data_IF_280745299421
#
_entry.id   IF_280745299421
#
_cell.length_a   1.000
_cell.length_b   1.000
_cell.length_c   1.000
_cell.angle_alpha   90.00
_cell.angle_beta   90.00
_cell.angle_gamma   90.00
#
_symmetry.space_group_name_H-M   'P 1'
#
loop_
_entity.id
_entity.type
_entity.pdbx_description
1 polymer ?
#
# COMPACT_ATOMS: atom_id res chain seq x y z
N UNK A 1 14.29 -29.03 -26.94
CA UNK A 1 13.38 -29.21 -25.78
C UNK A 1 13.55 -29.00 -24.06
N UNK A 2 14.77 -28.62 -23.92
CA UNK A 2 15.07 -27.87 -22.67
C UNK A 2 14.07 -27.03 -21.58
N UNK A 3 14.01 -25.75 -22.89
CA UNK A 3 13.76 -24.50 -22.16
C UNK A 3 12.35 -23.92 -22.32
N UNK A 4 10.99 -24.74 -22.43
CA UNK A 4 9.86 -24.95 -22.51
C UNK A 4 8.89 -24.68 -21.65
N UNK A 5 9.64 -25.51 -20.61
CA UNK A 5 8.85 -25.57 -18.85
C UNK A 5 9.62 -24.26 -18.08
N UNK A 6 10.29 -23.97 -18.18
CA UNK A 6 11.03 -22.29 -17.74
C UNK A 6 10.16 -21.40 -18.27
N UNK A 7 9.93 -21.16 -19.33
CA UNK A 7 9.36 -19.78 -19.69
C UNK A 7 7.70 -19.89 -19.48
N UNK A 8 7.26 -21.37 -19.61
CA UNK A 8 5.75 -21.55 -19.28
C UNK A 8 5.35 -20.93 -17.46
N UNK A 9 6.31 -21.96 -16.78
CA UNK A 9 6.58 -21.12 -15.45
C UNK A 9 6.64 -19.61 -15.10
N UNK A 10 7.68 -18.99 -15.76
CA UNK A 10 7.77 -17.84 -16.02
C UNK A 10 6.26 -17.25 -16.01
N UNK A 11 6.01 -17.24 -17.19
CA UNK A 11 4.40 -16.52 -17.30
C UNK A 11 3.59 -17.39 -16.32
N UNK A 12 3.36 -18.12 -15.72
CA UNK A 12 2.72 -18.41 -14.69
C UNK A 12 2.82 -17.46 -13.45
N UNK A 13 4.24 -17.21 -13.11
CA UNK A 13 4.55 -16.78 -11.67
C UNK A 13 5.22 -15.20 -11.77
N UNK A 14 4.77 -15.01 -12.81
CA UNK A 14 5.52 -13.66 -12.85
C UNK A 14 4.14 -13.09 -13.73
N UNK A 15 3.50 -13.29 -14.96
CA UNK A 15 2.60 -12.82 -15.44
C UNK A 15 1.48 -12.80 -15.36
N UNK A 16 0.86 -12.56 -15.06
CA UNK A 16 -0.63 -12.17 -14.12
C UNK A 16 -1.69 -12.10 -15.12
N UNK A 17 -1.32 -11.98 -16.43
CA UNK A 17 -1.88 -11.67 -17.94
C UNK A 17 -2.53 -13.19 -18.74
N UNK A 18 -1.86 -14.46 -17.95
CA UNK A 18 -3.13 -15.54 -18.26
C UNK A 18 -4.03 -15.97 -17.46
N UNK A 19 -4.78 -16.93 -17.51
CA UNK A 19 -5.40 -17.31 -16.58
C UNK A 19 -5.33 -18.21 -15.83
N UNK A 20 -4.44 -19.08 -16.34
CA UNK A 20 -3.12 -20.02 -15.36
C UNK A 20 -2.55 -19.50 -13.91
N UNK A 21 -2.07 -17.89 -14.63
CA UNK A 21 -1.39 -17.09 -13.36
C UNK A 21 -2.43 -16.52 -12.80
N UNK A 22 -3.58 -15.65 -12.96
CA UNK A 22 -4.67 -15.55 -12.20
C UNK A 22 -5.03 -16.23 -11.25
N UNK A 23 -5.06 -17.60 -11.72
CA UNK A 23 -5.52 -18.40 -10.68
C UNK A 23 -4.53 -18.82 -9.73
N UNK A 24 -3.17 -19.11 -9.82
CA UNK A 24 -1.95 -19.38 -8.96
C UNK A 24 -2.03 -17.84 -7.96
N UNK A 25 -2.25 -16.82 -8.54
CA UNK A 25 -2.61 -15.38 -7.94
C UNK A 25 -3.37 -15.40 -6.55
N UNK A 26 -4.47 -15.66 -7.48
CA UNK A 26 -5.67 -16.07 -6.37
C UNK A 26 -5.42 -16.83 -5.40
N UNK A 27 -4.76 -18.10 -5.38
CA UNK A 27 -4.14 -19.15 -4.45
C UNK A 27 -3.40 -18.73 -3.63
N UNK A 28 -2.06 -18.15 -4.15
CA UNK A 28 -1.47 -17.52 -3.24
C UNK A 28 -2.01 -16.84 -2.30
N UNK A 29 -2.70 -15.42 -2.72
CA UNK A 29 -3.70 -14.72 -1.93
C UNK A 29 -4.44 -15.41 -1.27
N UNK A 30 -5.43 -16.75 -1.11
CA UNK A 30 -5.77 -16.76 -0.48
C UNK A 30 -5.01 -17.80 0.57
N UNK A 31 -4.14 -17.88 0.28
CA UNK A 31 -2.82 -19.02 0.95
C UNK A 31 -2.51 -17.83 2.24
N UNK A 32 -1.95 -16.60 2.18
CA UNK A 32 -1.20 -15.59 2.51
C UNK A 32 -2.31 -15.17 3.30
N UNK A 33 -3.90 -14.79 3.15
CA UNK A 33 -4.83 -14.62 3.93
C UNK A 33 -5.29 -15.26 4.61
N UNK A 34 -5.28 -16.76 4.45
CA UNK A 34 -5.24 -18.12 5.56
C UNK A 34 -4.09 -17.92 6.59
N UNK A 35 -3.17 -18.14 5.95
CA UNK A 35 -1.74 -18.26 7.27
C UNK A 35 -1.76 -17.02 8.23
N UNK A 36 -2.21 -15.75 7.90
CA UNK A 36 -2.55 -14.65 8.73
C UNK A 36 -3.88 -14.48 9.42
N UNK A 37 -4.89 -15.26 9.07
CA UNK A 37 -5.73 -15.23 9.81
C UNK A 37 -5.23 -16.67 11.56
N UNK A 38 -4.83 -17.55 11.04
CA UNK A 38 -4.47 -18.60 11.90
C UNK A 38 -3.67 -18.18 12.83
N UNK A 39 -2.18 -17.47 12.31
CA UNK A 39 -1.35 -16.66 13.26
C UNK A 39 -2.12 -15.40 14.28
N UNK A 40 -3.50 -14.88 14.15
CA UNK A 40 -4.05 -14.02 14.61
C UNK A 40 -5.18 -15.05 15.64
N UNK A 41 -5.63 -15.96 15.39
CA UNK A 41 -6.50 -17.08 16.20
C UNK A 41 -5.49 -17.79 17.53
N UNK A 42 -4.36 -18.46 16.91
CA UNK A 42 -3.15 -18.76 17.50
C UNK A 42 -2.96 -17.62 18.73
N UNK A 43 -3.04 -16.60 18.01
CA UNK A 43 -2.78 -15.21 19.71
C UNK A 43 -3.69 -15.65 20.35
N UNK A 44 -5.11 -15.76 19.84
CA UNK A 44 -6.02 -15.42 21.41
C UNK A 44 -5.67 -16.79 22.20
N UNK A 45 -5.44 -16.29 23.59
CA UNK A 45 -5.16 -17.70 24.71
C UNK A 45 -6.00 -18.79 24.43
N UNK A 46 -7.34 -18.24 24.67
CA UNK A 46 -8.33 -19.80 25.07
C UNK A 46 -8.00 -20.73 23.50
N UNK A 47 -8.59 -20.13 22.37
CA UNK A 47 -7.90 -20.60 21.50
C UNK A 47 -6.86 -21.39 21.35
N UNK A 48 -6.16 -21.07 21.91
CA UNK A 48 -4.04 -21.65 21.83
C UNK A 48 -4.40 -22.60 22.99
N UNK A 49 -5.04 -23.20 23.77
CA UNK A 49 -5.30 -23.93 24.68
C UNK A 49 -5.71 -24.99 23.87
N UNK A 50 -6.68 -24.80 23.32
CA UNK A 50 -7.71 -25.90 22.92
C UNK A 50 -7.08 -26.49 21.37
N UNK A 51 -6.23 -25.75 20.51
CA UNK A 51 -6.78 -26.00 19.49
C UNK A 51 -4.90 -25.69 18.69
N UNK A 52 -3.85 -25.24 20.29
CA UNK A 52 -2.31 -24.23 19.40
C UNK A 52 -1.85 -25.77 18.67
N UNK A 53 -1.87 -27.05 19.00
CA UNK A 53 -0.99 -28.41 18.17
C UNK A 53 -1.33 -28.52 17.03
N UNK A 54 -3.03 -28.02 15.98
CA UNK A 54 -3.68 -28.10 15.03
C UNK A 54 -2.82 -26.70 14.60
N UNK A 55 -2.95 -25.65 15.38
CA UNK A 55 -2.28 -24.31 14.20
C UNK A 55 -1.15 -24.51 14.22
N UNK A 56 -0.03 -24.99 14.97
CA UNK A 56 0.87 -25.21 14.29
C UNK A 56 1.47 -25.95 13.26
N UNK A 57 0.18 -27.02 13.00
CA UNK A 57 0.38 -28.35 11.73
C UNK A 57 0.15 -27.39 10.81
N UNK A 58 -0.70 -26.71 10.81
CA UNK A 58 -1.25 -25.54 9.43
C UNK A 58 -0.08 -24.80 9.27
N UNK A 59 0.50 -24.52 10.70
CA UNK A 59 1.75 -23.27 10.30
C UNK A 59 2.73 -23.78 9.43
N UNK A 60 3.53 -25.10 10.24
CA UNK A 60 4.23 -26.16 9.31
C UNK A 60 3.56 -25.92 7.78
N UNK A 61 2.86 -26.56 7.33
CA UNK A 61 2.45 -26.80 6.29
C UNK A 61 2.82 -25.23 5.42
N UNK A 62 1.88 -24.48 6.28
CA UNK A 62 1.73 -22.90 5.01
C UNK A 62 3.30 -22.20 4.76
N UNK A 63 4.50 -22.79 5.39
CA UNK A 63 5.52 -22.57 5.84
C UNK A 63 6.56 -23.33 4.60
N UNK A 64 6.12 -24.55 4.35
CA UNK A 64 6.28 -25.50 3.81
C UNK A 64 5.96 -25.35 2.41
N UNK A 65 4.38 -24.58 2.00
CA UNK A 65 3.98 -24.80 0.44
C UNK A 65 4.70 -22.97 0.04
N UNK A 66 5.00 -22.06 1.36
CA UNK A 66 6.16 -20.91 0.71
C UNK A 66 7.27 -20.84 0.50
N UNK A 67 7.88 -21.92 1.12
CA UNK A 67 9.10 -22.32 0.59
C UNK A 67 9.53 -23.10 -0.83
N UNK A 68 8.52 -23.68 -0.83
CA UNK A 68 8.32 -24.85 -2.24
C UNK A 68 7.94 -23.70 -3.01
N UNK A 69 7.38 -22.43 -2.99
CA UNK A 69 7.05 -21.31 -4.19
C UNK A 69 8.02 -20.26 -4.04
N UNK A 70 8.77 -20.18 -2.88
CA UNK A 70 10.15 -19.20 -3.15
C UNK A 70 11.45 -19.78 -4.06
N UNK A 71 11.02 -21.44 -3.96
CA UNK A 71 12.18 -21.78 -4.23
C UNK A 71 11.50 -21.88 -5.93
N UNK A 72 10.59 -22.21 -6.18
CA UNK A 72 9.93 -22.39 -7.83
C UNK A 72 10.51 -20.83 -8.35
N UNK A 73 10.65 -19.92 -7.63
CA UNK A 73 10.85 -18.32 -8.02
C UNK A 73 12.28 -18.19 -8.28
N UNK A 74 13.11 -18.51 -7.38
CA UNK A 74 14.49 -18.93 -7.98
C UNK A 74 14.77 -19.78 -8.86
N UNK A 75 14.01 -20.86 -8.76
CA UNK A 75 15.05 -21.56 -10.50
C UNK A 75 14.12 -20.83 -11.89
N UNK A 76 13.42 -20.08 -11.62
CA UNK A 76 12.71 -19.77 -12.52
C UNK A 76 13.40 -17.97 -13.45
N UNK A 77 13.67 -17.83 -12.37
CA UNK A 77 14.64 -16.12 -12.92
C UNK A 77 15.91 -16.47 -13.10
N UNK A 78 16.00 -15.83 -14.22
CA UNK A 78 17.72 -15.75 -14.91
C UNK A 78 18.09 -15.45 -14.17
N UNK A 79 17.94 -13.98 -13.16
CA UNK A 79 19.41 -14.08 -12.57
C UNK A 79 19.21 -13.71 -10.90
N UNK A 80 19.80 -15.51 -10.53
CA UNK A 80 18.85 -15.79 -9.00
C UNK A 80 19.27 -14.97 -8.01
N UNK A 81 21.14 -14.63 -8.06
CA UNK A 81 21.29 -13.23 -6.87
C UNK A 81 20.39 -11.76 -6.42
N UNK A 82 20.42 -11.53 -8.07
CA UNK A 82 19.56 -10.32 -8.04
C UNK A 82 17.93 -10.41 -7.39
N UNK A 83 17.62 -11.24 -8.01
CA UNK A 83 16.67 -11.51 -7.16
C UNK A 83 16.31 -12.08 -5.85
N UNK A 84 17.21 -12.68 -5.34
CA UNK A 84 17.50 -12.63 -3.80
C UNK A 84 17.83 -11.59 -2.81
N UNK A 85 18.22 -10.90 -3.28
CA UNK A 85 18.73 -9.39 -2.89
C UNK A 85 17.87 -8.63 -3.02
N UNK A 86 16.67 -8.63 -4.35
CA UNK A 86 15.69 -7.64 -4.39
C UNK A 86 14.89 -7.67 -3.42
N UNK A 87 13.97 -6.77 -3.44
CA UNK A 87 13.20 -6.10 -2.31
C UNK A 87 11.91 -7.04 -1.95
N UNK A 88 11.27 -7.88 -3.26
CA UNK A 88 10.56 -8.81 -3.07
C UNK A 88 10.95 -9.97 -2.40
N UNK A 89 12.47 -10.15 -2.95
CA UNK A 89 12.95 -11.89 -2.34
C UNK A 89 13.23 -11.09 -1.12
N UNK A 90 13.33 -10.71 -0.72
CA UNK A 90 14.12 -10.18 0.75
C UNK A 90 12.84 -10.45 1.51
N UNK A 91 11.66 -9.75 1.28
CA UNK A 91 10.33 -10.12 1.85
C UNK A 91 9.86 -11.65 2.06
N UNK A 92 10.12 -12.28 0.62
CA UNK A 92 9.58 -13.63 0.86
C UNK A 92 10.18 -14.67 1.67
N UNK A 93 11.54 -13.64 1.70
CA UNK A 93 12.55 -14.76 2.67
C UNK A 93 12.38 -14.51 4.49
N UNK A 94 12.10 -12.94 4.72
CA UNK A 94 12.36 -12.90 5.91
C UNK A 94 10.42 -13.62 6.52
N UNK A 95 9.49 -13.42 5.33
CA UNK A 95 8.35 -14.05 5.99
C UNK A 95 8.30 -15.75 6.66
N UNK A 96 9.37 -16.52 5.46
CA UNK A 96 9.72 -17.77 6.25
C UNK A 96 10.54 -17.86 6.86
N UNK A 97 11.96 -16.88 7.33
CA UNK A 97 12.39 -17.13 8.31
C UNK A 97 12.76 -17.38 9.87
N UNK A 98 11.43 -16.65 10.18
CA UNK A 98 11.06 -16.96 11.38
C UNK A 98 11.13 -18.67 11.80
N UNK A 99 9.72 -19.26 11.40
CA UNK A 99 9.92 -20.68 11.41
C UNK A 99 10.60 -21.54 11.47
N UNK A 100 11.54 -21.36 10.74
CA UNK A 100 12.40 -22.39 10.34
C UNK A 100 14.07 -21.80 11.52
N UNK A 101 13.86 -20.38 12.42
CA UNK A 101 14.27 -19.88 13.55
C UNK A 101 14.26 -20.51 14.73
N UNK A 102 12.58 -20.95 14.81
CA UNK A 102 12.31 -21.52 15.79
C UNK A 102 13.14 -23.23 15.70
N UNK A 103 12.81 -23.59 14.93
CA UNK A 103 13.48 -25.28 15.46
C UNK A 103 15.66 -24.95 15.80
N UNK A 104 16.10 -23.81 15.09
CA UNK A 104 17.09 -24.01 16.00
C UNK A 104 17.45 -23.07 17.14
N UNK A 105 16.97 -22.79 17.53
CA UNK A 105 16.71 -22.02 19.37
C UNK A 105 15.85 -22.64 19.98
N UNK A 106 15.39 -23.63 19.64
CA UNK A 106 14.57 -24.13 20.67
C UNK A 106 15.13 -25.37 21.88
N UNK A 107 16.95 -25.41 22.18
CA UNK A 107 16.90 -25.77 23.44
C UNK A 107 17.18 -25.03 24.81
N UNK A 108 17.44 -23.42 24.75
CA UNK A 108 17.96 -22.71 25.65
C UNK A 108 17.82 -21.03 25.60
N UNK A 109 16.71 -20.57 25.20
CA UNK A 109 16.57 -19.13 24.81
C UNK A 109 15.46 -18.87 25.84
N UNK A 110 14.81 -17.34 26.35
CA UNK A 110 14.47 -16.86 27.23
C UNK A 110 12.93 -16.84 26.48
N UNK A 111 11.18 -17.64 27.22
CA UNK A 111 10.20 -17.34 26.39
C UNK A 111 9.80 -16.53 25.85
N UNK A 112 10.90 -14.93 26.21
CA UNK A 112 10.66 -13.58 25.63
C UNK A 112 11.21 -13.80 24.01
N UNK A 113 12.36 -14.24 23.74
CA UNK A 113 12.95 -14.61 21.99
C UNK A 113 11.80 -15.25 21.19
N UNK A 114 11.31 -16.26 22.06
CA UNK A 114 9.88 -17.39 20.76
C UNK A 114 8.59 -16.60 20.89
N UNK A 115 8.29 -15.76 21.77
CA UNK A 115 7.11 -14.90 21.72
C UNK A 115 7.53 -13.93 20.59
N UNK A 116 8.48 -13.04 20.08
CA UNK A 116 9.37 -12.60 19.44
C UNK A 116 9.15 -12.84 17.93
N UNK A 117 10.02 -13.85 18.08
CA UNK A 117 10.31 -15.46 16.65
C UNK A 117 8.72 -15.19 16.43
N UNK A 118 7.52 -15.48 16.98
CA UNK A 118 6.41 -16.32 16.54
C UNK A 118 5.49 -14.70 15.93
N UNK A 119 5.74 -13.66 16.90
CA UNK A 119 5.40 -12.04 16.07
C UNK A 119 5.81 -11.94 14.86
N UNK A 120 7.18 -11.86 14.70
CA UNK A 120 7.73 -11.85 13.21
C UNK A 120 6.97 -12.44 11.83
N UNK A 121 6.11 -13.55 12.27
CA UNK A 121 5.19 -14.56 11.35
C UNK A 121 4.33 -13.25 10.79
N UNK A 122 4.13 -12.52 11.56
CA UNK A 122 2.67 -11.21 10.55
C UNK A 122 3.51 -10.59 9.54
N UNK A 123 5.17 -10.47 9.32
CA UNK A 123 5.78 -10.25 7.98
C UNK A 123 5.16 -10.72 6.61
N UNK A 124 4.45 -12.27 7.03
CA UNK A 124 3.92 -12.79 6.13
C UNK A 124 3.18 -11.61 4.89
N UNK A 125 2.55 -10.88 5.60
CA UNK A 125 1.45 -9.83 4.82
C UNK A 125 2.61 -9.23 3.70
N UNK A 126 3.34 -8.83 4.01
CA UNK A 126 4.46 -8.12 3.13
C UNK A 126 4.56 -9.01 1.65
N UNK A 127 4.35 -10.35 2.01
CA UNK A 127 3.91 -11.31 0.42
C UNK A 127 2.63 -10.23 -0.51
N UNK A 128 1.95 -9.92 0.05
CA UNK A 128 1.03 -9.10 -0.89
C UNK A 128 1.39 -8.07 -1.62
N UNK A 129 2.53 -7.37 -1.55
CA UNK A 129 3.51 -6.30 -2.05
C UNK A 129 3.47 -7.13 -3.58
N UNK A 130 3.62 -8.20 -3.99
CA UNK A 130 3.34 -8.77 -5.08
C UNK A 130 2.43 -8.44 -6.17
N UNK A 131 1.23 -8.33 -5.54
CA UNK A 131 -0.22 -8.25 -6.14
C UNK A 131 -0.05 -6.92 -6.62
N UNK A 132 0.66 -5.83 -5.63
CA UNK A 132 0.62 -4.67 -5.91
C UNK A 132 1.79 -4.08 -6.82
N UNK A 133 1.34 -4.83 -8.21
CA UNK A 133 2.46 -4.06 -9.91
C UNK A 133 2.08 -2.42 -9.94
N UNK A 134 0.88 -2.24 -9.88
CA UNK A 134 0.13 -1.14 -9.89
C UNK A 134 0.63 -0.13 -8.88
N UNK A 135 1.16 -0.30 -7.99
CA UNK A 135 1.89 0.41 -6.89
C UNK A 135 3.62 1.66 -7.24
N UNK A 136 3.95 0.85 -8.00
CA UNK A 136 4.82 1.48 -9.03
C UNK A 136 4.72 2.99 -9.60
N UNK A 137 3.30 2.97 -9.66
CA UNK A 137 2.59 3.71 -10.72
C UNK A 137 2.54 4.86 -9.48
N UNK A 138 1.88 4.94 -8.49
CA UNK A 138 1.27 5.09 -7.15
C UNK A 138 2.23 5.83 -6.22
N UNK A 139 3.97 4.86 -6.49
CA UNK A 139 4.78 5.28 -5.72
C UNK A 139 5.55 6.42 -5.97
N UNK A 140 5.83 6.20 -7.56
CA UNK A 140 6.28 7.67 -8.19
C UNK A 140 5.27 8.38 -7.89
N UNK A 141 4.36 8.86 -8.13
CA UNK A 141 3.59 10.16 -7.67
C UNK A 141 3.42 10.34 -6.36
N UNK A 142 3.66 9.39 -5.25
CA UNK A 142 3.70 9.79 -4.25
C UNK A 142 5.39 10.61 -3.61
N UNK A 143 6.22 9.99 -4.05
CA UNK A 143 7.68 10.17 -3.98
C UNK A 143 7.81 11.67 -4.55
N UNK A 144 7.18 12.05 -5.91
CA UNK A 144 7.46 13.27 -6.22
C UNK A 144 6.57 14.15 -4.95
N UNK A 145 5.43 13.42 -4.42
CA UNK A 145 5.03 14.92 -3.38
C UNK A 145 5.79 14.44 -2.04
N UNK A 146 6.58 13.82 -1.74
CA UNK A 146 7.09 13.63 -0.34
C UNK A 146 7.64 15.14 0.41
N UNK A 147 8.19 15.84 -0.49
CA UNK A 147 8.76 16.71 0.03
C UNK A 147 7.82 17.80 0.10
N UNK A 148 6.79 18.03 -0.67
CA UNK A 148 5.47 18.98 -0.02
C UNK A 148 4.91 18.50 1.29
N UNK A 149 4.56 17.28 1.36
CA UNK A 149 4.03 16.37 2.62
C UNK A 149 4.29 16.90 3.34
N UNK A 150 6.27 16.04 3.63
CA UNK A 150 7.01 16.88 4.83
C UNK A 150 7.06 17.87 4.95
N UNK A 151 7.34 18.86 4.33
CA UNK A 151 7.21 20.61 4.92
C UNK A 151 5.60 20.86 5.10
N UNK A 152 4.56 20.51 5.07
CA UNK A 152 3.67 20.28 5.82
C UNK A 152 3.32 19.67 6.90
N UNK A 153 3.73 18.57 6.85
CA UNK A 153 3.38 17.47 8.23
C UNK A 153 4.67 18.36 9.02
N UNK A 154 5.56 19.21 9.00
CA UNK A 154 6.47 19.76 9.93
C UNK A 154 6.02 20.66 10.48
N UNK A 155 5.45 21.70 9.75
CA UNK A 155 4.84 22.61 10.21
C UNK A 155 3.37 22.38 10.50
N UNK A 156 2.92 21.33 10.76
CA UNK A 156 1.69 20.39 11.73
C UNK A 156 2.04 20.08 12.98
N UNK A 157 3.59 20.04 12.71
CA UNK A 157 4.34 19.64 14.01
C UNK A 157 4.13 20.82 14.71
N UNK A 158 5.06 21.50 14.37
CA UNK A 158 4.84 22.89 14.94
C UNK A 158 3.61 23.13 15.53
N UNK A 159 2.93 23.72 15.05
CA UNK A 159 1.51 24.15 15.19
C UNK A 159 0.69 23.25 16.48
N UNK A 160 0.72 21.89 16.13
CA UNK A 160 0.60 21.08 17.62
C UNK A 160 1.14 21.21 18.64
N UNK A 161 2.63 21.70 18.71
CA UNK A 161 3.33 21.76 19.86
C UNK A 161 3.14 22.93 20.65
N UNK A 162 2.66 24.13 19.85
CA UNK A 162 2.37 25.33 19.94
C UNK A 162 1.18 25.29 20.77
N UNK A 163 0.31 24.74 20.57
CA UNK A 163 -1.66 24.37 20.85
C UNK A 163 -1.40 23.64 21.84
N UNK A 164 -0.26 22.59 22.48
CA UNK A 164 -0.25 21.77 23.29
C UNK A 164 0.32 22.52 24.51
N UNK A 165 1.14 23.40 24.25
CA UNK A 165 1.91 24.31 24.82
C UNK A 165 1.14 25.43 25.97
N UNK A 166 0.30 26.08 24.93
CA UNK A 166 -0.72 26.93 25.33
C UNK A 166 -2.26 26.31 25.96
N UNK A 167 -2.79 24.98 25.89
CA UNK A 167 -3.13 24.09 26.56
C UNK A 167 -2.53 23.69 28.10
N UNK A 168 -1.28 23.60 27.95
CA UNK A 168 -0.85 23.45 29.38
C UNK A 168 -0.96 24.72 30.55
N UNK A 169 -0.89 26.00 29.20
CA UNK A 169 -0.85 27.12 30.56
C UNK A 169 -2.47 26.95 30.63
N UNK A 170 -3.42 26.83 29.88
CA UNK A 170 -4.76 27.28 30.29
C UNK A 170 -5.36 26.38 31.07
N UNK A 171 -4.67 25.11 30.94
CA UNK A 171 -5.30 24.00 31.96
C UNK A 171 -4.43 23.09 32.92
N UNK A 172 -3.96 24.32 33.78
CA UNK A 172 -2.45 24.36 34.80
C UNK A 172 -3.20 24.48 36.19
N UNK A 173 -3.44 23.38 35.93
CA UNK A 173 -4.60 22.74 37.84
C UNK A 173 -5.30 21.62 37.28
N UNK A 174 -5.08 21.00 36.26
CA UNK A 174 -6.07 19.79 35.59
C UNK A 174 -5.22 18.30 35.87
N UNK A 175 -5.57 17.24 36.27
CA UNK A 175 -5.21 16.21 36.70
C UNK A 175 -4.72 15.63 35.41
N UNK A 176 -5.26 16.41 34.44
CA UNK A 176 -5.22 15.41 32.59
C UNK A 176 -3.89 15.87 31.89
N UNK A 177 -4.10 17.55 31.99
CA UNK A 177 -2.97 18.26 31.65
C UNK A 177 -1.87 18.49 32.37
N UNK A 178 -1.33 17.79 33.29
CA UNK A 178 -0.24 18.13 33.98
C UNK A 178 0.98 18.60 33.26
N UNK A 179 1.59 17.88 32.00
CA UNK A 179 2.50 18.17 31.58
C UNK A 179 2.57 18.81 30.03
N UNK A 180 3.32 19.01 29.51
CA UNK A 180 3.07 19.14 28.01
C UNK A 180 3.12 18.56 26.81
N UNK A 181 4.16 16.92 27.27
CA UNK A 181 3.94 16.17 26.08
C UNK A 181 2.30 15.35 26.65
N UNK A 182 1.82 15.67 27.40
CA UNK A 182 0.49 14.93 27.77
C UNK A 182 -0.63 16.21 27.00
N UNK A 183 -0.84 17.32 27.30
CA UNK A 183 -1.47 18.02 26.07
C UNK A 183 -1.12 17.97 24.59
N UNK A 184 0.51 17.68 24.00
CA UNK A 184 0.63 17.47 22.60
C UNK A 184 -0.13 16.19 22.58
N UNK A 185 -0.43 15.41 23.13
CA UNK A 185 -1.26 13.96 23.14
C UNK A 185 -2.39 14.48 22.97
N UNK A 186 -3.15 15.30 23.49
CA UNK A 186 -4.14 15.85 23.09
C UNK A 186 -4.50 16.28 22.61
N UNK A 187 -3.59 16.90 21.90
CA UNK A 187 -3.70 18.16 20.24
C UNK A 187 -3.42 17.16 19.29
N UNK A 188 -3.18 16.25 19.28
CA UNK A 188 -2.61 14.80 18.22
C UNK A 188 -3.91 14.25 17.91
N UNK A 189 -4.50 13.61 19.27
CA UNK A 189 -5.72 12.94 19.28
C UNK A 189 -6.69 14.19 18.70
N UNK A 190 -6.88 15.24 18.94
CA UNK A 190 -7.80 16.31 18.75
C UNK A 190 -7.81 16.50 17.52
N UNK A 191 -6.58 16.73 16.65
CA UNK A 191 -6.16 17.75 15.49
C UNK A 191 -6.49 16.19 14.39
N UNK A 192 -6.00 14.99 15.05
CA UNK A 192 -6.32 14.01 13.98
C UNK A 192 -7.49 13.26 13.77
N UNK A 193 -8.75 14.10 14.72
CA UNK A 193 -9.81 13.85 14.89
C UNK A 193 -10.17 12.17 15.42
N UNK A 194 -9.35 11.76 16.24
CA UNK A 194 -9.45 10.85 16.91
C UNK A 194 -10.16 10.49 18.23
N UNK A 195 -9.97 11.41 19.19
CA UNK A 195 -10.45 11.77 20.33
C UNK A 195 -10.85 10.80 20.92
N UNK A 196 -9.99 10.03 21.83
CA UNK A 196 -10.11 9.23 22.69
C UNK A 196 -11.15 9.74 24.23
N UNK A 197 -10.58 10.87 23.86
CA UNK A 197 -12.16 11.17 25.09
C UNK A 197 -11.34 10.99 26.74
N UNK A 198 -10.45 10.58 27.07
CA UNK A 198 -9.08 10.15 28.06
C UNK A 198 -8.37 11.72 28.32
N UNK A 199 -8.52 12.28 27.95
CA UNK A 199 -7.72 14.42 28.04
C UNK A 199 -8.77 14.43 27.15
N UNK A 200 -9.30 15.80 27.93
CA UNK A 200 -10.30 16.75 27.93
C UNK A 200 -10.45 18.52 28.75
N UNK A 201 -10.51 19.33 28.02
CA UNK A 201 -10.79 20.51 28.53
C UNK A 201 -11.40 20.82 29.72
N UNK A 202 -11.32 20.69 30.73
CA UNK A 202 -12.13 21.02 31.99
C UNK A 202 -12.95 22.69 31.97
N UNK A 203 -11.74 23.70 31.57
CA UNK A 203 -11.76 25.03 32.04
C UNK A 203 -13.10 25.69 30.86
N UNK A 204 -13.56 26.86 30.84
CA UNK A 204 -14.65 27.47 29.74
C UNK A 204 -13.58 28.30 28.52
N UNK A 205 -12.38 28.64 28.93
CA UNK A 205 -11.45 28.83 28.71
C UNK A 205 -10.63 27.58 27.21
N UNK A 206 -10.37 26.62 27.61
CA UNK A 206 -9.65 25.42 27.32
C UNK A 206 -10.53 24.73 26.31
N UNK A 207 -11.94 24.99 26.68
CA UNK A 207 -12.86 24.35 25.86
C UNK A 207 -13.06 25.67 24.26
N UNK A 208 -12.95 26.52 24.21
CA UNK A 208 -12.93 27.30 23.26
C UNK A 208 -11.62 27.74 22.53
N UNK A 209 -10.37 27.06 23.19
CA UNK A 209 -8.85 26.79 22.59
C UNK A 209 -9.54 25.20 21.52
N UNK A 210 -9.83 23.86 22.42
CA UNK A 210 -10.41 23.12 22.37
C UNK A 210 -11.41 22.83 20.95
N UNK A 211 -12.19 24.21 20.34
CA UNK A 211 -13.02 24.18 19.53
C UNK A 211 -11.96 24.93 17.87
N UNK A 212 -11.40 26.01 18.70
CA UNK A 212 -10.85 25.89 17.37
C UNK A 212 -9.57 25.23 16.83
N UNK A 213 -8.95 24.55 18.12
CA UNK A 213 -8.04 23.51 17.71
C UNK A 213 -9.01 22.36 16.45
N UNK A 214 -10.18 22.43 16.75
CA UNK A 214 -11.26 20.78 16.07
C UNK A 214 -11.43 21.67 14.77
N UNK A 215 -11.06 22.84 14.45
CA UNK A 215 -11.69 23.82 13.17
C UNK A 215 -10.12 23.29 12.14
N UNK A 216 -9.18 24.06 12.95
CA UNK A 216 -7.90 23.40 12.51
C UNK A 216 -7.37 22.13 11.86
N UNK A 217 -7.58 21.35 12.66
CA UNK A 217 -7.82 20.02 12.83
C UNK A 217 -8.15 19.88 11.53
N UNK A 218 -9.26 19.92 10.54
CA UNK A 218 -10.25 19.82 9.21
C UNK A 218 -9.95 20.28 8.38
N UNK A 219 -8.76 21.37 8.52
CA UNK A 219 -7.76 21.96 7.58
C UNK A 219 -6.60 21.25 7.66
N UNK A 220 -6.16 20.92 8.27
CA UNK A 220 -4.43 19.69 8.80
C UNK A 220 -4.51 19.03 7.83
N UNK A 221 -6.04 17.87 7.74
CA UNK A 221 -6.21 16.77 6.82
C UNK A 221 -6.10 16.73 5.46
N UNK A 222 -7.33 18.72 4.97
CA UNK A 222 -7.68 18.54 4.05
C UNK A 222 -6.41 18.81 3.22
N UNK A 223 -5.15 19.74 3.46
CA UNK A 223 -4.14 19.68 2.65
C UNK A 223 -3.39 18.78 2.48
N UNK A 224 -3.29 17.70 2.45
CA UNK A 224 -2.38 16.55 2.36
C UNK A 224 -3.17 15.71 1.14
N UNK A 225 -4.77 15.87 1.52
CA UNK A 225 -5.44 14.80 0.54
C UNK A 225 -5.33 15.67 -0.78
N UNK A 226 -5.26 17.09 -0.25
CA UNK A 226 -5.51 17.86 -1.78
C UNK A 226 -4.31 17.65 -2.49
N UNK A 227 -3.21 17.39 -2.09
CA UNK A 227 -1.80 17.70 -2.30
C UNK A 227 -1.68 16.43 -3.16
N UNK A 228 -2.28 14.83 -2.49
CA UNK A 228 -1.78 13.71 -2.85
C UNK A 228 -2.60 13.38 -4.32
N UNK A 229 -3.72 13.85 -4.54
CA UNK A 229 -5.16 14.28 -5.13
C UNK A 229 -4.56 14.60 -6.62
N UNK A 230 -3.96 15.95 -6.60
CA UNK A 230 -3.51 16.71 -7.59
C UNK A 230 -2.57 16.01 -8.57
N UNK A 231 -1.20 15.73 -7.62
CA UNK A 231 -0.42 14.84 -8.07
C UNK A 231 -0.52 13.80 -8.77
N UNK A 232 -1.56 12.74 -8.24
CA UNK A 232 -2.50 11.63 -8.75
C UNK A 232 -2.91 11.83 -10.21
N UNK A 233 -3.88 12.71 -10.52
CA UNK A 233 -4.28 13.21 -11.59
C UNK A 233 -3.73 13.82 -12.55
N UNK A 234 -2.44 14.39 -11.95
CA UNK A 234 -1.05 14.73 -13.26
C UNK A 234 -0.36 13.43 -13.70
N UNK A 235 0.03 12.58 -12.14
CA UNK A 235 0.79 11.55 -12.82
C UNK A 235 -0.38 10.51 -14.07
N UNK A 236 -1.47 10.37 -13.73
CA UNK A 236 -2.39 9.96 -14.82
C UNK A 236 -2.30 10.65 -16.71
N UNK A 237 -2.91 11.46 -15.94
CA UNK A 237 -2.61 12.78 -17.46
C UNK A 237 -1.03 13.05 -17.88
N UNK A 238 0.27 12.67 -17.65
CA UNK A 238 1.55 12.27 -18.33
C UNK A 238 1.93 10.91 -18.59
N UNK A 239 0.91 9.65 -17.95
CA UNK A 239 1.21 8.43 -18.57
C UNK A 239 0.06 8.76 -20.01
N UNK A 240 -0.94 9.11 -20.11
CA UNK A 240 -1.48 9.62 -21.31
C UNK A 240 -0.98 10.13 -22.39
N UNK A 241 -0.46 11.37 -21.96
CA UNK A 241 0.49 12.13 -22.73
C UNK A 241 1.68 11.77 -23.41
N UNK A 242 2.11 10.55 -23.00
CA UNK A 242 3.46 10.12 -23.16
C UNK A 242 3.72 8.99 -24.71
N UNK A 243 2.86 8.89 -25.26
CA UNK A 243 2.94 7.72 -26.30
C UNK A 243 3.02 8.76 -27.50
N UNK A 244 2.71 9.82 -27.92
CA UNK A 244 2.77 10.47 -29.36
C UNK A 244 3.82 10.82 -29.77
N UNK A 245 4.77 10.38 -30.35
CA UNK A 245 5.86 11.09 -30.91
C UNK A 245 5.88 12.02 -32.64
N UNK A 246 6.35 13.12 -32.15
CA UNK A 246 5.32 14.00 -33.41
C UNK A 246 6.74 13.37 -34.64
N UNK A 247 6.02 12.75 -35.50
CA UNK A 247 6.73 12.54 -37.19
C UNK A 247 7.71 13.78 -37.42
N UNK A 248 7.95 14.91 -37.54
CA UNK A 248 7.96 15.90 -38.14
C UNK A 248 9.38 16.69 -37.35
N UNK A 249 9.20 16.62 -35.89
CA UNK A 249 10.50 17.24 -34.92
C UNK A 249 10.83 16.52 -34.23
N UNK A 250 9.96 14.96 -34.15
CA UNK A 250 10.62 13.66 -33.15
C UNK A 250 10.50 14.43 -31.28
N UNK A 251 9.94 15.33 -30.78
CA UNK A 251 9.70 15.53 -29.80
C UNK A 251 8.06 15.09 -29.16
N UNK A 252 8.16 14.37 -28.17
CA UNK A 252 7.31 13.72 -26.79
C UNK A 252 6.62 14.17 -26.39
N UNK A 253 5.51 13.99 -25.43
CA UNK A 253 4.81 14.19 -25.01
C UNK A 253 3.49 15.36 -24.69
N UNK A 254 3.01 14.88 -26.28
CA UNK A 254 1.88 15.63 -26.47
C UNK A 254 0.39 14.62 -25.99
N UNK A 255 -0.95 15.74 -25.68
CA UNK A 255 -2.07 14.87 -25.27
C UNK A 255 -2.38 14.04 -26.80
N UNK A 256 -3.41 12.96 -26.16
CA UNK A 256 -3.64 12.30 -26.73
C UNK A 256 -4.35 12.40 -27.73
N UNK A 257 -5.17 13.55 -27.61
CA UNK A 257 -6.42 13.99 -28.75
C UNK A 257 -5.51 15.75 -28.85
N UNK A 258 -4.11 15.80 -29.35
CA UNK A 258 -3.49 16.45 -29.64
C UNK A 258 -3.81 16.51 -31.77
N UNK A 259 -4.48 17.50 -31.75
CA UNK A 259 -4.41 17.46 -33.59
C UNK A 259 -2.88 18.03 -33.88
N UNK A 260 -2.69 18.90 -33.32
CA UNK A 260 -0.75 20.17 -33.68
C UNK A 260 0.06 19.46 -32.57
N UNK A 261 1.53 19.13 -33.57
CA UNK A 261 2.51 19.08 -32.68
C UNK A 261 2.82 21.09 -31.57
N UNK A 262 2.55 20.34 -30.50
CA UNK A 262 2.97 22.07 -29.45
C UNK A 262 3.84 22.53 -29.87
N UNK A 263 5.07 21.95 -30.28
CA UNK A 263 6.83 22.69 -30.73
C UNK A 263 6.74 23.09 -32.10
N UNK A 264 6.48 22.06 -33.20
CA UNK A 264 6.59 22.71 -34.41
C UNK A 264 5.29 23.26 -35.11
N UNK A 265 4.19 22.60 -35.00
CA UNK A 265 2.88 23.11 -35.44
C UNK A 265 2.23 22.29 -36.38
N UNK A 266 3.21 20.79 -36.95
CA UNK A 266 3.15 20.11 -37.66
C UNK A 266 1.97 18.84 -37.31
N UNK A 267 0.49 19.05 -37.91
CA UNK A 267 -0.77 18.24 -37.79
C UNK A 267 -0.21 16.94 -37.67
N UNK A 268 -1.06 16.30 -36.41
CA UNK A 268 -0.99 14.84 -36.45
C UNK A 268 -2.03 13.99 -37.28
N UNK A 269 -1.58 13.25 -38.00
CA UNK A 269 -2.64 12.00 -38.71
C UNK A 269 -3.43 11.63 -37.26
N UNK A 270 -4.78 11.85 -37.33
CA UNK A 270 -5.08 11.10 -36.46
C UNK A 270 -5.15 9.93 -36.38
N UNK A 271 -4.90 9.23 -34.84
CA UNK A 271 -4.52 7.52 -34.75
C UNK A 271 -6.26 7.34 -34.77
N UNK A 272 -6.87 5.82 -35.80
CA UNK A 272 -7.52 5.36 -35.92
C UNK A 272 -8.22 5.44 -34.73
N UNK A 273 -9.92 6.34 -34.57
CA UNK A 273 -10.49 6.43 -32.72
C UNK A 273 -10.28 4.92 -32.43
N UNK A 274 -10.06 4.65 -30.69
CA UNK A 274 -10.04 3.48 -30.35
C UNK A 274 -11.90 2.92 -30.68
N UNK A 275 -11.91 1.70 -31.05
CA UNK A 275 -13.51 1.44 -31.38
C UNK A 275 -13.98 1.95 -29.82
N UNK A 276 -15.04 2.94 -30.05
CA UNK A 276 -16.17 2.53 -29.58
C UNK A 276 -16.97 0.79 -30.45
N UNK A 277 -16.32 0.12 -30.32
CA UNK A 277 -17.18 -1.15 -30.51
C UNK A 277 -17.99 -1.18 -29.21
N UNK A 278 -19.69 -1.49 -29.85
CA UNK A 278 -20.45 -2.25 -29.22
C UNK A 278 -21.35 -1.54 -28.39
N UNK A 279 -22.04 -0.22 -29.17
CA UNK A 279 -23.42 -0.31 -28.32
C UNK A 279 -23.88 0.68 -29.90
N UNK A 280 -24.25 -0.28 -30.66
CA UNK A 280 -24.87 0.14 -31.98
C UNK A 280 -26.05 -0.52 -32.18
N UNK A 281 -26.80 0.09 -31.70
CA UNK A 281 -28.84 -0.26 -31.82
C UNK A 281 -28.90 -0.79 -32.99
N UNK A 282 -29.28 -1.82 -33.32
CA UNK A 282 -29.97 -2.63 -34.62
C UNK A 282 -31.16 -1.35 -34.26
N UNK A 283 -30.82 -0.39 -35.58
CA UNK A 283 -31.79 0.26 -35.92
C UNK A 283 -32.74 -0.72 -37.02
N UNK A 284 -33.72 -1.35 -37.22
CA UNK A 284 -35.00 -1.99 -37.91
C UNK A 284 -34.67 -0.92 -39.15
N UNK A 285 -34.30 -1.11 -40.38
CA UNK A 285 -34.62 -0.51 -41.24
C UNK A 285 -36.19 -1.09 -41.79
N UNK A 286 -37.30 -0.71 -41.99
CA UNK A 286 -38.51 -0.83 -42.40
C UNK A 286 -38.55 -0.22 -43.79
N UNK A 287 -38.58 -1.26 -44.46
CA UNK A 287 -38.42 -1.43 -46.17
C UNK A 287 -39.71 -0.90 -46.58
N UNK A 288 -40.69 -0.02 -47.19
CA UNK A 288 -41.84 0.42 -47.80
C UNK A 288 -42.05 -0.38 -48.96
N UNK A 289 -43.02 -1.27 -48.87
CA UNK A 289 -43.04 -2.33 -49.97
C UNK A 289 -43.88 -1.59 -51.52
N UNK A 290 -43.40 -1.88 -52.48
CA UNK A 290 -44.43 -2.18 -53.62
C UNK A 290 -43.94 -3.12 -54.44
#
# INVERSE_FOLDING_TARGET
MKNNWRKELHEIVFESHSRTGKIFDIILLSMIVSSIIIVMLDSVYSLHLNYGKFFHQLEWAFTILFSLEYLIRIIVVKHRTRFIFSFLGIIDLIAILPTYFTLVVSGTQPMLVMRALRLLRIFRIFRLSHFLVDIRFLSGALLNSLRKIGIFFLFALVIIIILGSVMYLVEDHDKDFYNIPQCIYWAITTITTVGYGDVVPTTPLGKVIANIVMLIGYAIIAVPTGIITTEMAMALKSRDAGHEVCNTCNKRGHEHDAVHCKYCGAKFETPPSPNHSEHAESHHTIIPGK
#
